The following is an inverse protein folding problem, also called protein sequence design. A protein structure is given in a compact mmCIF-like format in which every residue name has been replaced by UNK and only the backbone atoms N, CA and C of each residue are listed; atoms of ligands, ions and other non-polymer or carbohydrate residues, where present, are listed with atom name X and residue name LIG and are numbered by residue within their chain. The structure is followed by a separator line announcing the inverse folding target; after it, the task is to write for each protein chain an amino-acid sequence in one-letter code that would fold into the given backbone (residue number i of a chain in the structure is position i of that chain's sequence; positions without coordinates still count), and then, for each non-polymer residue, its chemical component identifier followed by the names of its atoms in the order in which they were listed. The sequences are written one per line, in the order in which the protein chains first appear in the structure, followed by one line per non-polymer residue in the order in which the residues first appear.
data_IF_160209477645
#
_entry.id   IF_160209477645
#
_cell.length_a   1.000
_cell.length_b   1.000
_cell.length_c   1.000
_cell.angle_alpha   90.00
_cell.angle_beta   90.00
_cell.angle_gamma   90.00
#
_symmetry.space_group_name_H-M   'P 1'
#
loop_
_entity.id
_entity.type
_entity.pdbx_description
1 polymer ?
#
# COMPACT_ATOMS: atom_id res chain seq x y z
N UNK A 1 7.83 -22.54 18.14
CA UNK A 1 7.62 -21.68 17.87
C UNK A 1 6.27 -21.53 17.14
N UNK A 2 5.28 -20.28 17.55
CA UNK A 2 4.13 -20.79 16.95
C UNK A 2 3.56 -19.03 16.74
N UNK A 3 3.30 -18.81 15.34
CA UNK A 3 3.08 -17.16 14.91
C UNK A 3 1.60 -17.72 14.47
N UNK A 4 1.28 -16.25 14.17
CA UNK A 4 0.22 -15.82 13.33
C UNK A 4 0.64 -15.60 12.09
N UNK A 5 -0.76 -15.08 10.89
CA UNK A 5 -0.16 -14.64 9.52
C UNK A 5 -0.23 -13.44 9.84
N UNK A 6 -0.57 -12.51 10.54
CA UNK A 6 0.13 -11.37 10.66
C UNK A 6 1.28 -10.66 11.56
N UNK A 7 2.36 -11.24 11.68
CA UNK A 7 3.56 -11.17 12.77
C UNK A 7 4.80 -10.97 11.67
N UNK A 8 5.22 -9.65 12.00
CA UNK A 8 6.34 -9.27 11.75
C UNK A 8 6.22 -8.41 10.32
N UNK A 9 7.20 -8.42 9.05
CA UNK A 9 6.90 -8.10 8.01
C UNK A 9 6.46 -9.57 6.80
N UNK A 10 4.89 -8.85 6.72
CA UNK A 10 4.37 -9.53 6.13
C UNK A 10 3.76 -9.44 5.20
N UNK A 11 2.66 -10.17 3.96
CA UNK A 11 2.31 -9.91 2.89
C UNK A 11 0.40 -9.86 3.37
N UNK A 12 -0.16 -8.84 3.41
CA UNK A 12 -1.72 -9.58 3.20
C UNK A 12 -2.84 -9.41 1.91
N UNK A 13 -2.95 -10.88 1.50
CA UNK A 13 -3.95 -11.08 0.35
C UNK A 13 -5.20 -10.49 0.37
N UNK A 14 -5.94 -10.30 -0.94
CA UNK A 14 -7.13 -9.40 -0.74
C UNK A 14 -8.13 -10.31 0.24
N UNK A 15 -8.07 -11.28 0.27
CA UNK A 15 -9.24 -12.19 1.20
C UNK A 15 -9.06 -11.46 2.57
N UNK A 16 -7.90 -11.39 3.21
CA UNK A 16 -7.94 -10.36 4.16
C UNK A 16 -9.11 -9.11 4.53
N UNK A 17 -9.10 -8.66 3.76
CA UNK A 17 -10.41 -7.52 4.21
C UNK A 17 -11.92 -7.94 3.67
N UNK A 18 -11.79 -8.46 2.96
CA UNK A 18 -13.68 -8.75 2.53
C UNK A 18 -13.54 -10.73 1.73
N UNK A 19 -14.45 -11.10 1.63
CA UNK A 19 -14.73 -12.67 1.04
C UNK A 19 -14.76 -11.61 -0.21
N UNK A 20 -15.22 -10.86 -0.68
CA UNK A 20 -15.45 -10.75 -2.03
C UNK A 20 -14.76 -9.17 -2.48
N UNK A 21 -14.26 -8.98 -3.52
CA UNK A 21 -14.07 -7.82 -4.66
C UNK A 21 -14.94 -7.67 -6.09
N UNK A 22 -14.62 -6.64 -6.72
CA UNK A 22 -14.77 -6.66 -8.13
C UNK A 22 -16.39 -6.97 -8.50
N UNK A 23 -17.14 -6.05 -7.92
CA UNK A 23 -18.86 -5.98 -7.88
C UNK A 23 -19.02 -7.81 -7.61
N UNK A 24 -18.70 -8.82 -6.52
CA UNK A 24 -18.97 -10.01 -6.14
C UNK A 24 -18.05 -11.05 -6.34
N UNK A 25 -16.93 -10.91 -7.13
CA UNK A 25 -15.71 -11.75 -7.07
C UNK A 25 -15.51 -12.28 -5.93
N UNK A 26 -15.10 -13.82 -6.03
CA UNK A 26 -14.21 -14.30 -4.58
C UNK A 26 -12.77 -13.87 -4.72
N UNK A 27 -12.80 -13.15 -3.66
CA UNK A 27 -11.51 -12.40 -3.53
C UNK A 27 -9.98 -14.09 -3.24
N UNK A 28 -8.99 -13.58 -3.93
CA UNK A 28 -7.55 -14.34 -4.34
C UNK A 28 -7.18 -14.38 -2.38
N UNK A 29 -6.60 -16.03 -2.09
CA UNK A 29 -6.22 -16.34 -1.47
C UNK A 29 -4.49 -16.53 -1.25
N UNK A 30 -3.83 -16.29 -0.14
CA UNK A 30 -1.87 -15.97 -0.38
C UNK A 30 -1.63 -17.07 -1.41
N UNK A 31 -2.17 -17.81 -1.62
CA UNK A 31 -1.52 -19.13 -2.24
C UNK A 31 -1.79 -18.80 -3.76
N UNK A 32 -2.72 -18.18 -4.30
CA UNK A 32 -3.31 -17.54 -5.58
C UNK A 32 -2.84 -15.98 -6.13
N UNK A 33 -1.72 -15.38 -4.83
CA UNK A 33 -1.33 -13.88 -5.06
C UNK A 33 -0.41 -14.74 -6.69
N UNK A 34 -0.29 -13.88 -7.76
CA UNK A 34 0.97 -13.93 -8.81
C UNK A 34 2.00 -13.21 -8.56
N UNK A 35 2.96 -14.10 -8.37
CA UNK A 35 4.12 -14.01 -7.80
C UNK A 35 4.81 -12.89 -8.66
N UNK A 36 4.57 -11.99 -9.91
CA UNK A 36 4.90 -11.42 -10.69
C UNK A 36 4.86 -10.16 -9.76
N UNK A 37 3.66 -9.85 -9.34
CA UNK A 37 3.48 -8.90 -8.39
C UNK A 37 4.08 -8.73 -7.57
N UNK A 38 4.73 -9.83 -6.55
CA UNK A 38 5.67 -9.43 -5.68
C UNK A 38 7.23 -8.91 -6.06
N UNK A 39 7.47 -9.85 -7.41
CA UNK A 39 8.52 -8.96 -8.37
C UNK A 39 9.06 -7.94 -8.98
N UNK A 40 7.98 -6.87 -8.59
CA UNK A 40 8.07 -5.84 -9.33
C UNK A 40 9.05 -4.64 -8.71
N UNK A 41 9.43 -3.37 -9.35
CA UNK A 41 9.79 -2.27 -9.22
C UNK A 41 9.49 -1.66 -7.73
N UNK A 42 10.16 -1.03 -7.45
CA UNK A 42 9.78 -0.21 -6.38
C UNK A 42 9.91 0.84 -6.62
N UNK A 43 9.39 2.19 -5.87
CA UNK A 43 9.49 3.31 -6.04
C UNK A 43 9.03 3.91 -4.19
N UNK A 44 10.54 4.62 -4.00
CA UNK A 44 10.38 5.14 -2.36
C UNK A 44 9.99 6.23 -2.50
N UNK A 45 8.55 6.94 -1.85
CA UNK A 45 8.70 8.28 -1.46
C UNK A 45 8.69 8.35 0.06
N UNK A 46 9.87 9.60 -0.06
CA UNK A 46 9.81 10.18 1.56
C UNK A 46 9.49 10.94 2.08
N UNK A 47 8.37 10.65 2.85
CA UNK A 47 7.50 11.72 3.88
C UNK A 47 7.81 11.64 5.04
N UNK A 48 9.42 11.89 5.59
CA UNK A 48 10.01 12.18 6.51
C UNK A 48 9.48 13.54 7.37
N UNK A 49 9.36 14.37 5.83
CA UNK A 49 9.70 15.37 5.91
C UNK A 49 8.29 16.60 6.42
N UNK A 50 7.27 15.20 5.91
CA UNK A 50 5.69 16.14 6.93
C UNK A 50 5.69 15.63 7.93
N UNK A 51 4.50 16.25 9.02
CA UNK A 51 3.90 16.13 10.48
C UNK A 51 3.17 14.35 10.46
N UNK A 52 3.47 14.25 11.83
CA UNK A 52 2.73 13.32 12.16
C UNK A 52 1.21 13.44 11.61
N UNK A 53 0.62 12.39 11.33
CA UNK A 53 -0.84 12.00 11.80
C UNK A 53 -1.37 12.99 9.63
N UNK A 54 -0.20 13.26 8.95
CA UNK A 54 -0.37 13.88 7.94
C UNK A 54 -1.25 12.96 6.97
N UNK A 55 -2.00 13.00 6.22
CA UNK A 55 -3.24 12.42 5.42
C UNK A 55 -2.34 13.33 4.10
N UNK A 56 -1.49 12.16 3.24
CA UNK A 56 -0.91 12.43 1.90
C UNK A 56 -2.09 12.22 0.83
N UNK A 57 -2.44 13.61 0.48
CA UNK A 57 -3.33 13.40 -0.42
C UNK A 57 -2.97 13.02 -1.80
N UNK A 58 -3.60 12.95 -3.35
CA UNK A 58 -3.08 12.49 -4.63
C UNK A 58 -2.07 13.70 -4.96
N UNK A 59 -1.86 14.85 -4.78
CA UNK A 59 -1.71 15.84 -5.64
C UNK A 59 0.36 15.88 -4.90
N UNK A 60 0.09 15.43 -3.60
CA UNK A 60 1.46 15.13 -3.43
C UNK A 60 2.28 14.06 -3.67
N UNK A 61 1.34 13.23 -3.77
CA UNK A 61 2.41 11.74 -4.61
C UNK A 61 2.45 12.09 -6.04
N UNK A 62 1.59 13.34 -6.72
CA UNK A 62 2.12 13.28 -8.07
C UNK A 62 3.32 14.51 -8.22
N UNK A 63 3.22 15.30 -7.17
CA UNK A 63 4.40 16.53 -7.01
C UNK A 63 6.19 15.91 -6.66
N UNK A 64 5.62 14.90 -5.79
CA UNK A 64 7.25 13.83 -5.57
C UNK A 64 7.38 13.12 -6.55
N UNK A 65 6.45 12.67 -7.14
CA UNK A 65 6.92 11.14 -8.42
C UNK A 65 7.52 12.64 -9.84
N UNK A 66 6.97 13.66 -10.12
CA UNK A 66 7.28 15.17 -10.95
C UNK A 66 8.62 15.40 -10.26
N UNK A 67 9.31 15.23 -8.80
CA UNK A 67 10.26 15.83 -8.34
C UNK A 67 11.19 15.09 -8.39
N UNK A 68 11.01 13.92 -8.46
CA UNK A 68 12.02 12.64 -8.52
C UNK A 68 12.01 12.25 -10.33
N UNK A 69 11.36 12.54 -11.23
CA UNK A 69 11.21 12.59 -12.62
C UNK A 69 11.09 10.99 -12.60
N UNK A 70 10.00 10.68 -12.00
CA UNK A 70 9.38 9.41 -12.17
C UNK A 70 8.30 9.35 -12.76
N UNK A 71 8.08 8.36 -13.84
CA UNK A 71 6.97 7.94 -14.55
C UNK A 71 6.48 7.00 -14.18
N UNK A 72 5.02 6.33 -13.04
CA UNK A 72 4.46 5.68 -12.52
C UNK A 72 4.24 4.39 -14.05
N UNK A 73 4.63 3.21 -13.28
CA UNK A 73 4.34 1.66 -14.40
C UNK A 73 2.84 1.03 -13.66
N UNK A 74 2.29 0.06 -14.34
CA UNK A 74 1.32 -0.96 -13.72
C UNK A 74 2.27 -1.87 -13.01
N UNK A 75 1.69 -2.07 -11.54
CA UNK A 75 2.32 -3.04 -10.76
C UNK A 75 3.77 -2.88 -9.85
N UNK A 76 4.13 -1.11 -10.26
CA UNK A 76 5.15 -1.12 -9.14
C UNK A 76 4.68 -0.42 -7.81
N UNK A 77 5.20 -0.75 -6.80
CA UNK A 77 5.23 -0.78 -5.99
C UNK A 77 5.67 0.64 -4.95
N UNK A 78 5.11 0.83 -3.91
CA UNK A 78 5.48 2.38 -3.76
C UNK A 78 5.47 1.45 -1.54
N UNK A 79 6.86 2.48 -1.69
CA UNK A 79 7.21 2.37 -0.15
C UNK A 79 7.70 3.50 0.56
N UNK A 80 6.99 3.68 1.61
CA UNK A 80 7.12 4.77 2.52
C UNK A 80 8.29 4.51 3.77
N UNK A 81 9.16 4.70 3.99
CA UNK A 81 9.82 4.64 5.07
C UNK A 81 9.81 5.36 6.29
N UNK A 82 8.69 5.62 6.95
CA UNK A 82 8.24 5.97 8.31
C UNK A 82 7.43 4.83 8.65
N UNK A 83 7.68 4.11 9.80
CA UNK A 83 7.18 3.39 10.81
C UNK A 83 6.08 4.35 11.20
N UNK A 84 4.31 4.11 11.48
CA UNK A 84 3.88 5.19 11.98
C UNK A 84 4.25 5.07 13.98
N UNK A 85 4.42 6.28 13.93
CA UNK A 85 4.74 5.83 15.80
C UNK A 85 3.28 5.59 16.60
N UNK A 86 3.57 4.20 17.05
CA UNK A 86 2.18 3.63 17.90
C UNK A 86 1.00 3.77 17.64
N UNK A 87 -0.16 3.16 18.51
CA UNK A 87 -1.53 2.69 17.81
C UNK A 87 -2.36 2.97 17.34
N UNK A 88 -1.87 4.67 16.98
CA UNK A 88 -2.74 5.22 15.62
C UNK A 88 -2.33 5.73 14.58
N UNK A 89 -1.12 5.71 14.29
CA UNK A 89 -0.59 5.82 12.86
C UNK A 89 -1.19 4.74 11.77
N UNK A 90 -2.67 4.73 11.43
CA UNK A 90 -3.21 3.92 10.64
C UNK A 90 -3.89 5.48 9.17
N UNK A 91 -2.24 5.38 8.30
CA UNK A 91 -2.24 6.10 6.92
C UNK A 91 -3.60 5.10 6.38
N UNK A 92 -4.33 6.12 6.49
CA UNK A 92 -5.74 5.45 5.57
C UNK A 92 -6.15 6.29 4.21
N UNK A 93 -5.87 5.58 3.44
CA UNK A 93 -5.88 5.99 1.83
C UNK A 93 -7.01 5.99 1.73
N UNK A 94 -7.76 7.26 1.10
CA UNK A 94 -9.08 7.44 0.57
C UNK A 94 -9.21 7.35 -0.70
N UNK A 95 -9.62 6.61 -1.29
CA UNK A 95 -9.97 6.46 -2.57
C UNK A 95 -11.58 7.53 -3.14
N UNK A 96 -10.93 8.68 -4.18
CA UNK A 96 -11.96 9.37 -4.27
C UNK A 96 -12.79 9.17 -5.40
N UNK A 97 -13.68 8.17 -5.47
CA UNK A 97 -14.51 7.31 -6.41
C UNK A 97 -15.66 7.56 -5.48
N UNK A 98 -16.16 9.19 -6.01
CA UNK A 98 -17.83 9.55 -6.20
C UNK A 98 -18.03 9.41 -7.48
N UNK A 99 -19.31 8.92 -8.10
CA UNK A 99 -19.44 7.64 -8.75
C UNK A 99 -19.33 8.52 -10.39
#
# INVERSE_FOLDING_TARGET
MTLTMHSGTHLDAPYHFHSTMNNGERKIIIDEVPLEWCFQRAIKLDCRHLPDGYVIPAEDVEAELQRIGHALHTLEMLVNTREPPGPAGRARWRSSTTP
#
